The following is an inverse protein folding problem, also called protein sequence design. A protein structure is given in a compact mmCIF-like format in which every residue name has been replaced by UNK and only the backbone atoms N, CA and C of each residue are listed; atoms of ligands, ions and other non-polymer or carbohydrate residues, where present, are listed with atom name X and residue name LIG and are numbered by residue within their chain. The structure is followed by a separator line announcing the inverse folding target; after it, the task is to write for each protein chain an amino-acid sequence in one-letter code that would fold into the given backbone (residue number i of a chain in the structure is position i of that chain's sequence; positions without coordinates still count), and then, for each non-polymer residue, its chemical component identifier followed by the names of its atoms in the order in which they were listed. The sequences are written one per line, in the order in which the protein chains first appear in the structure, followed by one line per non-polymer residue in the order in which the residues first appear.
data_IF_568338632325
#
_entry.id   IF_568338632325
#
_cell.length_a   1.000
_cell.length_b   1.000
_cell.length_c   1.000
_cell.angle_alpha   90.00
_cell.angle_beta   90.00
_cell.angle_gamma   90.00
#
_symmetry.space_group_name_H-M   'P 1'
#
loop_
_entity.id
_entity.type
_entity.pdbx_description
1 polymer ?
#
# COMPACT_ATOMS: atom_id res chain seq x y z
N UNK A 1 7.43 6.76 -45.19
CA UNK A 1 8.06 7.97 -44.43
C UNK A 1 6.92 7.76 -43.18
N UNK A 2 7.28 7.26 -42.38
CA UNK A 2 6.41 6.77 -40.89
C UNK A 2 7.83 6.60 -39.85
N UNK A 3 8.42 7.24 -39.13
CA UNK A 3 9.63 7.41 -38.86
C UNK A 3 9.86 7.95 -37.04
N UNK A 4 8.58 8.37 -36.54
CA UNK A 4 8.52 8.99 -35.15
C UNK A 4 7.44 8.09 -34.19
N UNK A 5 7.14 6.86 -34.13
CA UNK A 5 7.16 5.78 -33.16
C UNK A 5 7.74 5.24 -32.54
N UNK A 6 8.15 6.03 -31.70
CA UNK A 6 9.29 5.64 -30.59
C UNK A 6 7.86 4.71 -29.67
N UNK A 7 7.88 3.38 -29.87
CA UNK A 7 7.03 3.02 -28.24
C UNK A 7 7.89 3.18 -27.26
N UNK A 8 7.54 3.97 -26.74
CA UNK A 8 8.19 3.84 -25.01
C UNK A 8 7.28 2.73 -24.86
N UNK A 9 8.29 1.26 -24.01
CA UNK A 9 8.14 0.28 -23.87
C UNK A 9 7.87 0.28 -22.84
N UNK A 10 6.90 0.74 -21.92
CA UNK A 10 6.37 0.96 -20.59
C UNK A 10 6.04 -0.51 -19.83
N UNK A 11 7.15 -1.15 -19.25
CA UNK A 11 7.36 -2.26 -18.30
C UNK A 11 5.84 -1.72 -17.85
N UNK A 12 4.63 -2.81 -18.05
CA UNK A 12 3.48 -2.51 -17.91
C UNK A 12 3.02 -3.44 -16.82
N UNK A 13 3.41 -3.49 -15.51
CA UNK A 13 3.34 -4.31 -14.12
C UNK A 13 1.95 -3.99 -13.68
N UNK A 14 0.92 -4.93 -13.78
CA UNK A 14 -0.57 -4.91 -13.23
C UNK A 14 -0.96 -5.23 -11.87
N UNK A 15 -1.54 -4.72 -11.27
CA UNK A 15 -2.07 -5.07 -9.86
C UNK A 15 -3.51 -5.69 -9.83
N UNK A 16 -3.35 -7.46 -10.18
CA UNK A 16 -4.20 -8.04 -10.38
C UNK A 16 -5.49 -8.55 -9.14
N UNK A 17 -5.11 -8.39 -7.91
CA UNK A 17 -5.46 -8.93 -6.67
C UNK A 17 -4.61 -7.97 -5.32
N UNK A 18 -5.71 -7.73 -4.41
CA UNK A 18 -5.48 -7.48 -3.38
C UNK A 18 -5.66 -8.25 -1.96
N UNK A 19 -4.89 -8.72 -1.18
CA UNK A 19 -5.51 -9.87 -0.24
C UNK A 19 -4.85 -9.29 0.89
N UNK A 20 -6.20 -9.41 2.26
CA UNK A 20 -5.98 -8.56 2.97
C UNK A 20 -6.28 -9.97 4.36
N UNK A 21 -5.57 -9.89 5.57
CA UNK A 21 -6.16 -10.68 6.43
C UNK A 21 -5.54 -9.96 7.87
N UNK A 22 -6.69 -9.93 8.52
CA UNK A 22 -6.98 -8.93 9.49
C UNK A 22 -6.80 -7.30 9.33
N UNK A 23 -6.65 -6.54 8.36
CA UNK A 23 -6.81 -5.54 7.93
C UNK A 23 -7.97 -4.97 8.33
N UNK A 24 -8.71 -4.11 9.56
CA UNK A 24 -9.62 -3.88 9.62
C UNK A 24 -10.60 -4.68 9.60
N UNK A 25 -11.84 -4.71 9.09
CA UNK A 25 -13.02 -5.81 9.01
C UNK A 25 -12.53 -7.17 7.67
N UNK A 26 -11.42 -6.85 7.07
CA UNK A 26 -11.26 -7.80 6.40
C UNK A 26 -10.41 -8.61 7.01
N UNK A 27 -11.13 -9.84 7.51
CA UNK A 27 -10.00 -11.05 8.13
C UNK A 27 -8.88 -12.28 7.18
N UNK A 28 -9.90 -12.49 5.98
CA UNK A 28 -9.13 -13.19 5.16
C UNK A 28 -10.09 -13.03 3.51
N UNK A 29 -9.54 -12.04 2.78
CA UNK A 29 -10.18 -11.68 1.64
C UNK A 29 -9.55 -11.05 0.61
N UNK A 30 -9.36 -12.25 -0.58
CA UNK A 30 -9.06 -11.20 -1.49
C UNK A 30 -10.07 -10.45 -2.59
N UNK A 31 -9.79 -9.67 -2.84
CA UNK A 31 -10.63 -8.17 -3.35
C UNK A 31 -9.77 -8.43 -5.24
N UNK A 32 -10.49 -8.96 -6.19
CA UNK A 32 -9.90 -8.78 -7.54
C UNK A 32 -10.00 -7.55 -7.85
N UNK A 33 -8.78 -6.84 -8.90
CA UNK A 33 -8.50 -5.47 -9.41
C UNK A 33 -8.83 -5.56 -10.83
N UNK A 34 -9.19 -5.03 -11.70
CA UNK A 34 -9.44 -5.01 -12.79
C UNK A 34 -8.45 -4.40 -13.62
N UNK A 35 -7.72 -5.08 -14.79
CA UNK A 35 -6.60 -3.79 -15.53
C UNK A 35 -6.71 -2.56 -15.92
N UNK A 36 -7.78 -2.68 -16.24
CA UNK A 36 -7.97 -0.95 -17.12
C UNK A 36 -8.38 0.28 -15.94
N UNK A 37 -9.49 -0.54 -15.19
CA UNK A 37 -10.36 0.28 -14.18
C UNK A 37 -11.04 -0.57 -13.20
N UNK A 38 -10.71 -0.27 -11.70
CA UNK A 38 -11.89 -0.57 -10.64
C UNK A 38 -12.28 0.60 -9.68
N UNK A 39 -13.61 0.38 -10.41
CA UNK A 39 -14.63 1.21 -9.47
C UNK A 39 -14.96 0.27 -7.82
N UNK A 40 -14.62 0.93 -7.06
CA UNK A 40 -14.72 0.62 -5.34
C UNK A 40 -15.89 1.63 -4.53
N UNK A 41 -17.28 1.44 -5.32
CA UNK A 41 -18.51 1.68 -4.40
C UNK A 41 -19.39 1.12 -3.41
N UNK A 42 -19.78 1.96 -2.54
CA UNK A 42 -20.45 1.44 -1.28
C UNK A 42 -21.12 2.61 -0.53
N UNK A 43 -21.42 2.01 0.41
CA UNK A 43 -22.44 3.26 1.71
C UNK A 43 -21.46 3.72 2.14
N UNK A 44 -21.32 4.47 3.24
CA UNK A 44 -20.13 4.83 3.62
C UNK A 44 -19.68 4.20 5.24
N UNK A 45 -18.59 3.51 5.64
CA UNK A 45 -18.28 2.86 6.05
C UNK A 45 -17.99 1.14 5.96
N UNK A 46 -18.47 1.10 4.63
CA UNK A 46 -17.92 -0.60 3.81
C UNK A 46 -16.52 -0.67 3.72
N UNK A 47 -15.62 -0.01 4.06
CA UNK A 47 -14.26 -0.57 3.92
C UNK A 47 -13.68 0.23 2.49
N UNK A 48 -14.25 1.11 2.01
CA UNK A 48 -13.44 1.71 0.64
C UNK A 48 -12.43 2.37 0.86
N UNK A 49 -12.22 3.25 1.71
CA UNK A 49 -11.00 3.82 2.01
C UNK A 49 -10.00 3.03 2.78
N UNK A 50 -10.46 1.83 3.66
CA UNK A 50 -9.74 0.82 4.39
C UNK A 50 -9.01 0.25 3.16
N UNK A 51 -9.17 -0.03 2.03
CA UNK A 51 -9.01 -0.88 1.14
C UNK A 51 -7.75 0.18 0.24
N UNK A 52 -7.73 0.89 0.19
CA UNK A 52 -7.15 2.34 0.01
C UNK A 52 -5.78 2.10 0.62
N UNK A 53 -5.68 2.72 1.67
CA UNK A 53 -5.20 2.61 2.82
C UNK A 53 -4.19 1.38 3.03
N UNK A 54 -4.83 -0.12 2.54
CA UNK A 54 -3.76 -1.19 2.40
C UNK A 54 -2.58 -0.87 1.22
N UNK A 55 -3.21 -0.80 0.32
CA UNK A 55 -2.05 -0.03 -1.02
C UNK A 55 -1.11 0.63 -0.40
N UNK A 56 -1.55 1.48 -0.14
CA UNK A 56 -0.58 2.94 0.43
C UNK A 56 -0.21 2.60 1.41
N UNK A 57 -0.47 1.80 2.76
CA UNK A 57 0.60 1.19 3.89
C UNK A 57 1.88 0.07 2.89
N UNK A 58 1.69 -0.63 1.99
CA UNK A 58 2.24 -1.32 1.40
C UNK A 58 3.19 -0.75 0.77
N UNK A 59 3.21 0.20 -0.10
CA UNK A 59 3.83 1.26 -0.91
C UNK A 59 5.07 1.87 0.07
N UNK A 60 4.37 2.59 1.46
CA UNK A 60 5.28 3.32 1.59
C UNK A 60 5.38 3.54 3.08
N UNK A 61 4.76 2.53 3.95
CA UNK A 61 4.43 2.31 5.42
C UNK A 61 3.99 3.80 6.12
N UNK A 62 3.40 4.46 5.13
CA UNK A 62 2.71 5.64 5.87
C UNK A 62 1.40 5.31 6.98
N UNK A 63 1.28 5.87 8.16
CA UNK A 63 0.17 5.37 9.05
C UNK A 63 -0.44 6.74 9.08
N UNK A 64 -0.42 7.59 8.31
CA UNK A 64 -1.28 8.63 8.02
C UNK A 64 -2.36 8.28 7.02
N UNK A 65 -3.36 7.86 7.64
CA UNK A 65 -4.71 6.90 7.35
C UNK A 65 -5.81 8.16 7.08
N UNK A 66 -6.55 7.92 5.88
CA UNK A 66 -7.19 8.55 5.66
C UNK A 66 -8.14 9.82 6.99
N UNK A 67 -8.17 10.90 7.40
CA UNK A 67 -9.08 11.32 8.41
C UNK A 67 -11.10 11.07 7.44
N UNK A 68 -11.63 10.35 8.25
CA UNK A 68 -13.32 10.25 7.60
C UNK A 68 -13.32 11.72 7.42
N UNK A 69 -14.07 12.22 6.57
CA UNK A 69 -14.26 13.42 6.06
C UNK A 69 -15.66 14.23 7.38
N UNK A 70 -16.03 12.67 8.11
CA UNK A 70 -17.62 13.44 9.20
C UNK A 70 -16.79 13.46 10.43
N UNK A 71 -16.34 15.03 10.66
CA UNK A 71 -16.51 16.16 11.93
C UNK A 71 -16.08 15.80 13.20
N UNK A 72 -15.33 14.42 13.66
CA UNK A 72 -15.03 14.31 15.07
C UNK A 72 -13.28 14.88 15.08
N UNK A 73 -13.22 16.33 15.60
CA UNK A 73 -11.89 16.50 15.70
C UNK A 73 -11.95 16.31 17.67
N UNK A 74 -12.68 15.02 18.20
CA UNK A 74 -12.22 14.59 19.04
C UNK A 74 -10.68 13.79 19.38
N UNK A 75 -9.89 13.74 19.96
CA UNK A 75 -8.33 13.25 20.22
C UNK A 75 -9.16 11.97 20.46
N UNK A 76 -9.72 11.29 20.37
CA UNK A 76 -10.32 10.00 20.46
C UNK A 76 -10.42 9.32 19.18
N UNK A 77 -9.87 8.44 18.22
CA UNK A 77 -10.42 7.69 17.02
C UNK A 77 -9.79 7.70 16.64
N UNK A 78 -8.96 8.71 16.53
CA UNK A 78 -7.45 9.05 15.19
C UNK A 78 -7.04 7.26 14.40
N UNK A 79 -7.57 7.05 13.33
CA UNK A 79 -6.89 5.94 12.65
C UNK A 79 -5.52 5.87 12.73
N UNK A 80 -5.03 4.68 13.37
CA UNK A 80 -3.83 4.20 13.73
C UNK A 80 -3.48 3.07 13.08
N UNK A 81 -2.25 2.40 12.78
CA UNK A 81 -1.77 0.88 12.25
C UNK A 81 -2.59 -0.07 13.45
N UNK A 82 -2.55 0.52 14.87
CA UNK A 82 -3.06 -0.67 15.97
C UNK A 82 -4.62 -0.59 15.75
N UNK A 83 -5.09 0.34 15.30
CA UNK A 83 -6.61 0.54 14.96
C UNK A 83 -7.21 -0.54 14.20
N UNK A 84 -6.64 -0.02 12.66
CA UNK A 84 -6.39 -1.47 11.66
C UNK A 84 -6.24 -2.49 11.89
N UNK A 85 -4.85 -2.94 12.72
CA UNK A 85 -4.80 -4.61 12.75
C UNK A 85 -5.62 -5.07 13.85
N UNK A 86 -6.01 -4.22 14.64
CA UNK A 86 -7.09 -5.08 15.72
C UNK A 86 -8.70 -4.72 15.38
N UNK A 87 -8.67 -4.26 14.53
CA UNK A 87 -10.27 -3.39 14.08
C UNK A 87 -11.41 -2.51 15.05
N UNK A 88 -10.54 -1.41 15.51
CA UNK A 88 -11.35 -0.43 16.15
C UNK A 88 -12.99 -0.41 15.24
N UNK A 89 -13.63 -0.80 16.28
CA UNK A 89 -15.12 -0.93 16.37
C UNK A 89 -16.19 0.27 17.07
N UNK A 90 -15.58 0.63 18.22
CA UNK A 90 -16.18 2.01 18.60
C UNK A 90 -15.02 3.02 19.42
N UNK A 91 -14.96 3.65 18.86
CA UNK A 91 -13.52 4.94 19.28
C UNK A 91 -14.12 5.50 20.46
N UNK A 92 -15.01 5.75 21.28
CA UNK A 92 -15.46 6.32 22.08
C UNK A 92 -15.36 5.05 23.57
N UNK A 93 -15.89 3.87 23.28
CA UNK A 93 -15.43 3.13 24.28
C UNK A 93 -14.32 2.50 24.46
N UNK A 94 -13.30 2.18 23.02
CA UNK A 94 -11.84 1.66 22.60
C UNK A 94 -12.55 0.27 22.69
N UNK A 95 -13.42 0.11 22.04
CA UNK A 95 -13.54 -1.54 21.84
C UNK A 95 -13.22 -1.78 20.37
N UNK A 96 -12.48 -3.28 20.75
CA UNK A 96 -11.83 -4.15 19.18
C UNK A 96 -12.17 -4.70 19.11
N UNK A 97 -12.27 -5.41 17.57
CA UNK A 97 -13.20 -6.63 16.97
C UNK A 97 -11.99 -7.83 17.75
N UNK A 98 -10.77 -7.08 17.46
CA UNK A 98 -9.43 -8.50 18.56
C UNK A 98 -9.36 -7.88 19.73
N UNK A 99 -9.71 -7.83 20.19
CA UNK A 99 -9.54 -7.44 21.76
C UNK A 99 -8.21 -8.20 22.44
N UNK A 100 -7.21 -7.08 23.35
CA UNK A 100 -6.13 -7.61 23.64
C UNK A 100 -5.95 -8.83 24.57
N UNK A 101 -7.14 -8.79 25.51
CA UNK A 101 -7.22 -10.28 26.30
C UNK A 101 -7.82 -11.46 26.09
N UNK A 102 -8.13 -11.63 24.64
CA UNK A 102 -8.33 -12.95 24.25
C UNK A 102 -7.32 -13.24 22.78
N UNK A 103 -7.07 -12.12 21.80
CA UNK A 103 -6.10 -12.28 20.99
C UNK A 103 -4.63 -11.57 21.59
N UNK A 104 -3.76 -11.99 22.09
CA UNK A 104 -2.59 -10.89 22.59
C UNK A 104 -1.43 -10.11 21.34
N UNK A 105 -1.64 -11.56 20.29
CA UNK A 105 -1.19 -10.48 19.34
C UNK A 105 -1.10 -10.71 18.13
N UNK A 106 -1.87 -9.77 17.47
CA UNK A 106 -2.54 -9.76 15.77
C UNK A 106 -1.57 -9.94 14.41
N UNK A 107 -1.84 -11.22 14.05
CA UNK A 107 -1.12 -11.14 12.73
C UNK A 107 -1.64 -10.42 11.62
N UNK A 108 -1.31 -9.70 11.06
CA UNK A 108 -2.08 -8.83 9.79
C UNK A 108 -1.33 -9.05 8.35
N UNK A 109 -2.05 -9.34 7.33
CA UNK A 109 -1.07 -9.77 6.27
C UNK A 109 -1.84 -8.36 5.01
N UNK A 110 -1.15 -8.07 4.29
CA UNK A 110 -1.32 -7.42 3.40
C UNK A 110 -0.69 -7.49 1.82
N UNK A 111 -1.51 -8.22 0.75
CA UNK A 111 -0.52 -9.23 -0.46
C UNK A 111 -1.17 -8.31 -1.65
N UNK A 112 -0.47 -7.65 -2.17
CA UNK A 112 -0.54 -7.37 -3.28
C UNK A 112 -0.06 -8.01 -4.20
N UNK A 113 -1.28 -8.98 -5.41
CA UNK A 113 -0.34 -9.19 -6.60
C UNK A 113 0.14 -8.68 -7.95
N UNK A 114 0.91 -8.73 -8.37
CA UNK A 114 1.37 -8.21 -9.62
C UNK A 114 1.17 -9.52 -10.81
N UNK A 115 0.92 -8.78 -12.23
CA UNK A 115 1.17 -9.57 -13.68
C UNK A 115 2.31 -8.74 -14.06
N UNK A 116 3.52 -8.95 -14.38
CA UNK A 116 4.74 -8.27 -15.54
C UNK A 116 3.76 -8.91 -17.21
N UNK A 117 3.48 -7.84 -18.02
CA UNK A 117 2.88 -8.49 -18.83
C UNK A 117 3.79 -8.67 -19.76
N UNK A 118 5.30 -8.28 -19.36
CA UNK A 118 6.46 -8.29 -20.59
C UNK A 118 7.02 -9.37 -20.17
N UNK A 119 7.25 -10.09 -19.10
CA UNK A 119 7.85 -11.32 -18.76
C UNK A 119 6.83 -12.70 -18.35
N UNK A 120 5.81 -12.16 -18.67
CA UNK A 120 4.69 -12.99 -18.79
C UNK A 120 4.65 -13.55 -17.44
N UNK A 121 4.99 -12.98 -15.88
CA UNK A 121 5.49 -13.41 -14.78
C UNK A 121 4.32 -13.05 -13.22
N UNK A 122 3.44 -13.87 -12.36
CA UNK A 122 3.06 -13.10 -11.67
C UNK A 122 4.06 -13.25 -10.71
N UNK A 123 3.52 -12.07 -9.43
CA UNK A 123 4.42 -11.76 -8.29
C UNK A 123 3.75 -11.15 -7.86
N UNK A 124 3.91 -11.91 -6.43
CA UNK A 124 3.50 -10.81 -4.74
C UNK A 124 4.01 -10.02 -4.07
N UNK A 125 3.90 -8.82 -3.54
CA UNK A 125 4.25 -7.91 -2.93
C UNK A 125 3.63 -7.63 -1.51
N UNK A 126 4.20 -8.33 -0.42
CA UNK A 126 3.14 -8.47 0.61
C UNK A 126 4.37 -7.39 1.99
N UNK A 127 3.36 -7.37 3.00
CA UNK A 127 3.97 -7.17 4.17
C UNK A 127 2.80 -7.64 5.64
N UNK A 128 3.85 -8.47 6.43
CA UNK A 128 3.51 -8.87 7.73
C UNK A 128 3.59 -8.06 8.71
N UNK A 129 2.27 -7.80 9.08
CA UNK A 129 2.67 -6.89 10.58
C UNK A 129 2.10 -7.41 11.94
N UNK A 130 3.03 -7.11 13.12
CA UNK A 130 2.27 -7.52 14.34
C UNK A 130 2.46 -7.29 15.06
N UNK A 131 1.05 -6.84 15.55
CA UNK A 131 0.64 -6.18 16.79
C UNK A 131 0.34 -6.34 18.10
N UNK A 132 0.87 -6.21 18.89
CA UNK A 132 0.70 -5.98 20.21
C UNK A 132 -0.73 -5.63 20.89
N UNK A 133 -0.71 -5.71 22.28
CA UNK A 133 -1.57 -5.09 22.97
C UNK A 133 -1.80 -3.32 22.48
N UNK A 134 -0.63 -2.50 22.43
CA UNK A 134 -1.04 -1.18 22.23
C UNK A 134 0.42 -1.08 21.17
N UNK A 135 0.75 -1.56 20.66
CA UNK A 135 2.01 -1.16 19.69
C UNK A 135 1.86 -1.73 18.29
N UNK A 136 3.06 -1.50 17.95
CA UNK A 136 3.11 -2.41 16.70
C UNK A 136 4.91 -3.19 16.89
N UNK A 137 4.47 -4.50 17.20
CA UNK A 137 5.65 -5.08 17.51
C UNK A 137 6.82 -5.75 16.43
N UNK A 138 6.21 -5.43 14.78
CA UNK A 138 7.22 -5.53 14.27
C UNK A 138 6.11 -5.16 12.73
N UNK A 139 7.15 -5.07 11.65
CA UNK A 139 6.87 -4.93 10.47
C UNK A 139 7.26 -5.52 9.17
N UNK A 140 7.02 -6.65 8.39
CA UNK A 140 7.96 -6.98 7.70
C UNK A 140 7.49 -6.79 6.36
N UNK A 141 8.21 -6.40 5.42
CA UNK A 141 8.10 -6.49 4.01
C UNK A 141 8.26 -7.48 3.57
N UNK A 142 7.90 -7.98 2.16
CA UNK A 142 8.55 -9.63 1.21
C UNK A 142 8.24 -9.47 0.28
N UNK A 143 8.68 -9.84 -1.07
CA UNK A 143 8.16 -10.43 -2.31
C UNK A 143 8.62 -11.87 -2.25
N UNK A 144 7.67 -12.47 -3.17
CA UNK A 144 7.28 -13.74 -4.08
C UNK A 144 6.99 -14.06 -5.62
N UNK A 145 8.48 -14.03 -6.00
CA UNK A 145 8.34 -13.95 -7.38
C UNK A 145 7.71 -15.53 -8.13
N UNK A 146 7.19 -15.36 -9.04
CA UNK A 146 6.66 -16.88 -9.69
C UNK A 146 5.71 -16.73 -9.05
N UNK A 147 4.50 -16.16 -7.92
CA UNK A 147 3.56 -16.80 -7.65
C UNK A 147 2.27 -16.08 -7.34
N UNK A 148 1.56 -16.60 -7.35
CA UNK A 148 -0.08 -15.75 -7.09
C UNK A 148 -0.68 -16.08 -5.96
N UNK A 149 -1.54 -15.16 -5.74
CA UNK A 149 -2.19 -15.21 -4.22
C UNK A 149 -3.08 -16.26 -4.19
N UNK A 150 -3.29 -17.16 -5.21
CA UNK A 150 -3.82 -18.65 -4.99
C UNK A 150 -2.91 -19.71 -4.58
N UNK A 151 -1.40 -19.45 -4.83
CA UNK A 151 -0.15 -20.34 -4.71
C UNK A 151 -0.07 -20.29 -3.03
N UNK A 152 -0.77 -18.94 -1.91
CA UNK A 152 -0.13 -18.89 -0.89
C UNK A 152 -1.37 -18.62 0.34
N UNK A 153 -1.07 -19.81 1.21
CA UNK A 153 -2.03 -19.88 2.67
C UNK A 153 -1.28 -18.59 3.43
N UNK A 154 -2.19 -17.80 3.69
CA UNK A 154 -1.62 -16.85 4.54
C UNK A 154 -2.27 -16.83 6.06
N UNK A 155 -3.21 -18.14 6.04
CA UNK A 155 -3.41 -18.81 7.04
C UNK A 155 -3.33 -20.42 7.32
N UNK A 156 -3.22 -21.04 8.28
CA UNK A 156 -3.57 -22.09 8.84
C UNK A 156 -4.25 -22.29 9.48
N UNK A 157 -4.71 -23.60 9.60
CA UNK A 157 -5.41 -24.94 10.73
C UNK A 157 -4.57 -25.23 11.78
N UNK A 158 -5.35 -24.84 13.21
CA UNK A 158 -4.49 -25.63 14.29
C UNK A 158 -5.36 -25.55 15.23
N UNK A 159 -6.36 -26.48 16.19
CA UNK A 159 -7.09 -26.92 16.91
C UNK A 159 -8.54 -26.39 16.39
N UNK A 160 -8.62 -26.67 15.14
CA UNK A 160 -10.26 -25.93 14.21
C UNK A 160 -10.68 -24.83 14.20
N UNK A 161 -9.36 -24.34 14.54
CA UNK A 161 -9.33 -22.30 15.03
C UNK A 161 -8.52 -22.10 13.31
N UNK A 162 -9.27 -21.22 12.66
CA UNK A 162 -7.76 -20.66 11.32
C UNK A 162 -6.88 -19.11 12.31
N UNK A 163 -5.94 -19.63 11.90
CA UNK A 163 -4.71 -18.77 12.19
C UNK A 163 -4.01 -18.07 11.10
N UNK A 164 -3.66 -16.88 11.10
CA UNK A 164 -2.84 -16.08 10.59
C UNK A 164 -1.20 -16.78 10.30
N UNK A 165 -0.47 -16.42 10.03
CA UNK A 165 0.93 -16.66 9.95
C UNK A 165 1.28 -15.74 10.75
N UNK A 166 2.25 -15.75 11.85
CA UNK A 166 3.56 -14.88 12.35
C UNK A 166 4.25 -14.32 10.76
N UNK A 167 5.39 -13.95 11.24
CA UNK A 167 6.45 -13.62 9.94
C UNK A 167 7.48 -14.59 10.08
N UNK A 168 7.50 -15.07 10.60
CA UNK A 168 8.62 -16.24 11.16
C UNK A 168 8.15 -17.38 10.70
N UNK A 169 6.93 -18.11 10.69
CA UNK A 169 5.77 -19.31 10.40
C UNK A 169 5.90 -18.76 8.79
N UNK A 170 5.90 -17.78 8.59
CA UNK A 170 5.46 -17.60 7.19
C UNK A 170 6.55 -17.45 6.30
N UNK A 171 7.84 -17.09 6.68
CA UNK A 171 9.00 -16.60 5.61
C UNK A 171 9.85 -18.39 5.51
N UNK A 172 9.76 -19.14 6.86
CA UNK A 172 9.52 -20.46 7.24
C UNK A 172 8.83 -21.29 5.75
N UNK A 173 7.71 -21.30 5.87
CA UNK A 173 6.74 -22.48 4.90
C UNK A 173 7.48 -21.45 3.59
N UNK A 174 7.47 -20.25 3.36
CA UNK A 174 7.84 -20.28 1.98
C UNK A 174 9.33 -19.57 1.54
N UNK A 175 10.38 -20.05 2.48
CA UNK A 175 11.64 -19.76 2.18
C UNK A 175 11.97 -18.28 1.53
N UNK A 176 11.32 -17.68 2.20
CA UNK A 176 11.51 -15.69 1.91
C UNK A 176 12.21 -14.96 2.55
N UNK A 177 12.85 -14.26 2.15
CA UNK A 177 13.88 -13.58 3.19
C UNK A 177 12.21 -11.71 3.66
N UNK A 178 12.57 -11.66 4.56
CA UNK A 178 11.45 -10.64 5.55
C UNK A 178 12.57 -9.25 5.29
N UNK A 179 11.92 -8.62 4.67
CA UNK A 179 12.78 -7.12 4.87
C UNK A 179 12.17 -5.96 6.13
N UNK A 180 13.43 -5.42 5.96
CA UNK A 180 12.75 -4.09 7.34
C UNK A 180 11.76 -2.79 6.10
N UNK A 181 10.97 -1.57 6.91
CA UNK A 181 11.12 -1.06 5.84
C UNK A 181 11.46 -0.35 4.89
N UNK A 182 12.46 0.12 4.98
CA UNK A 182 13.45 0.68 4.05
C UNK A 182 13.62 -0.21 2.97
N UNK A 183 13.92 -1.20 3.35
CA UNK A 183 14.29 -2.46 1.91
C UNK A 183 13.12 -2.73 1.50
N UNK A 184 12.61 -2.85 2.33
CA UNK A 184 11.50 -3.58 1.89
C UNK A 184 10.89 -2.61 0.83
N UNK A 185 10.59 -1.72 0.92
CA UNK A 185 9.69 -0.25 0.07
C UNK A 185 10.71 -0.41 -1.38
N UNK A 186 12.13 0.31 -0.84
CA UNK A 186 12.77 -0.37 -2.16
C UNK A 186 12.86 -1.36 -2.90
N UNK A 187 12.27 -2.56 -2.50
CA UNK A 187 12.25 -3.65 -3.61
C UNK A 187 10.98 -3.99 -4.24
N UNK A 188 9.70 -3.06 -3.70
CA UNK A 188 8.48 -3.03 -4.13
C UNK A 188 8.86 -1.74 -5.61
N UNK A 189 9.26 -0.87 -4.87
CA UNK A 189 9.29 0.17 -6.10
C UNK A 189 10.25 -0.63 -7.16
N UNK A 190 11.28 -1.24 -7.25
CA UNK A 190 12.35 -1.56 -7.88
C UNK A 190 11.23 -2.92 -8.91
N UNK A 191 10.50 -3.36 -8.23
CA UNK A 191 10.15 -4.60 -8.63
C UNK A 191 8.35 -4.25 -9.41
N UNK A 192 7.96 -3.20 -8.99
CA UNK A 192 6.90 -2.60 -10.08
C UNK A 192 7.62 -1.58 -11.20
N UNK A 193 8.72 -1.15 -11.35
CA UNK A 193 9.40 -0.53 -12.48
C UNK A 193 9.46 1.21 -12.23
N UNK A 194 9.34 1.23 -10.77
CA UNK A 194 9.28 2.68 -10.08
C UNK A 194 11.12 2.42 -9.77
N UNK A 195 11.99 2.59 -9.93
CA UNK A 195 13.36 3.32 -10.04
C UNK A 195 13.56 4.73 -9.14
N UNK A 196 12.62 4.33 -8.37
CA UNK A 196 13.12 5.47 -7.12
C UNK A 196 13.73 5.39 -5.52
N UNK A 197 14.70 6.00 -5.71
CA UNK A 197 16.20 5.84 -4.15
C UNK A 197 14.98 6.26 -3.11
N UNK A 198 15.26 5.56 -2.04
CA UNK A 198 14.59 5.59 -0.65
C UNK A 198 14.24 7.28 -0.15
N UNK A 199 15.24 8.31 -0.31
CA UNK A 199 14.96 9.51 -0.32
C UNK A 199 13.89 10.12 -0.71
N UNK A 200 13.30 9.60 -1.89
CA UNK A 200 12.36 9.84 -2.46
C UNK A 200 10.92 9.76 -2.08
N UNK A 201 10.74 8.27 -1.47
CA UNK A 201 9.73 7.93 -0.71
C UNK A 201 8.79 8.79 0.10
N UNK A 202 9.18 9.73 0.69
CA UNK A 202 8.31 10.79 1.19
C UNK A 202 7.88 11.95 0.34
N UNK A 203 8.25 11.93 -0.47
CA UNK A 203 7.51 12.90 -1.67
C UNK A 203 6.45 12.03 -2.30
N UNK A 204 6.77 10.70 -2.80
CA UNK A 204 5.75 9.94 -3.43
C UNK A 204 4.44 9.71 -2.11
N UNK A 205 4.46 9.81 -0.77
CA UNK A 205 4.05 9.12 0.21
C UNK A 205 2.81 10.76 0.26
N UNK A 206 3.60 11.77 0.28
CA UNK A 206 2.63 13.24 -0.43
C UNK A 206 1.64 13.52 -1.47
N UNK A 207 2.03 12.86 -2.65
CA UNK A 207 1.49 12.45 -3.83
C UNK A 207 0.29 11.35 -3.66
N UNK A 208 0.57 10.38 -3.00
CA UNK A 208 -0.87 9.45 -2.99
C UNK A 208 -1.59 9.58 -1.70
N UNK A 209 -0.88 10.87 -0.64
CA UNK A 209 -2.18 11.42 0.13
C UNK A 209 -3.12 12.07 -0.60
N UNK A 210 -2.34 13.09 -1.45
CA UNK A 210 -2.79 14.28 -2.29
C UNK A 210 -4.07 13.62 -3.12
N UNK A 211 -3.49 12.70 -3.73
CA UNK A 211 -4.69 11.72 -4.90
C UNK A 211 -5.67 11.06 -3.90
N UNK A 212 -5.32 10.25 -2.19
CA UNK A 212 -6.67 9.81 -1.83
C UNK A 212 -7.29 10.81 -0.69
N UNK A 213 -6.97 11.62 -0.94
CA UNK A 213 -7.67 13.10 -0.12
C UNK A 213 -8.30 14.16 -1.37
N UNK A 214 -8.15 14.08 -2.39
CA UNK A 214 -8.98 14.72 -3.96
C UNK A 214 -10.39 14.96 -3.07
N UNK A 215 -11.01 15.92 -3.22
CA UNK A 215 -12.24 16.07 -3.11
C UNK A 215 -12.24 17.20 -5.15
N UNK A 216 -13.39 16.30 -5.63
CA UNK A 216 -13.86 17.28 -7.04
C UNK A 216 -14.43 18.20 -7.43
N UNK A 217 -14.56 18.68 -6.13
CA UNK A 217 -15.71 19.90 -5.67
C UNK A 217 -14.05 21.19 -6.15
N UNK A 218 -12.78 21.03 -5.67
CA UNK A 218 -11.25 21.72 -5.50
C UNK A 218 -11.08 21.82 -6.88
N UNK A 219 -10.10 22.34 -7.06
CA UNK A 219 -9.70 23.28 -8.38
C UNK A 219 -8.46 22.17 -8.87
N UNK A 220 -9.34 21.31 -9.51
CA UNK A 220 -8.73 20.56 -10.21
C UNK A 220 -7.28 20.66 -11.14
N UNK A 221 -7.07 21.88 -11.20
CA UNK A 221 -5.78 22.25 -11.86
C UNK A 221 -4.49 22.69 -10.90
N UNK A 222 -4.76 22.46 -9.87
CA UNK A 222 -3.78 22.52 -8.42
C UNK A 222 -3.61 21.04 -8.16
N UNK A 223 -4.51 20.34 -8.40
CA UNK A 223 -4.51 18.92 -8.12
C UNK A 223 -3.38 17.90 -8.92
N UNK A 224 -3.48 18.84 -10.21
CA UNK A 224 -3.15 17.72 -11.21
C UNK A 224 -1.47 18.52 -11.41
N UNK A 225 -1.56 19.78 -10.74
CA UNK A 225 -0.19 20.56 -10.38
C UNK A 225 0.53 19.96 -9.76
N UNK A 226 0.06 19.69 -8.40
CA UNK A 226 0.51 18.82 -6.88
C UNK A 226 0.79 17.53 -7.16
N UNK A 227 -0.16 16.49 -8.15
CA UNK A 227 -0.40 15.50 -7.60
C UNK A 227 0.22 14.62 -9.13
N UNK A 228 0.12 15.07 -10.17
CA UNK A 228 0.39 14.19 -11.17
C UNK A 228 1.66 15.05 -11.96
N UNK A 229 1.43 15.75 -12.17
CA UNK A 229 2.69 16.72 -12.59
C UNK A 229 3.86 16.36 -11.73
N UNK A 230 4.98 15.79 -12.56
CA UNK A 230 6.31 16.21 -11.80
C UNK A 230 6.92 17.48 -11.68
N UNK A 231 7.68 17.62 -10.81
CA UNK A 231 8.08 19.12 -10.80
C UNK A 231 9.38 18.84 -11.01
N UNK A 232 9.87 18.91 -12.50
CA UNK A 232 11.03 19.52 -13.20
C UNK A 232 11.79 20.63 -12.60
N UNK A 233 12.78 20.36 -11.73
CA UNK A 233 13.83 21.45 -11.63
C UNK A 233 13.98 21.99 -12.66
N UNK A 234 13.86 23.13 -13.21
CA UNK A 234 14.20 23.57 -14.73
C UNK A 234 14.79 24.49 -14.30
N UNK A 235 16.37 24.05 -14.25
CA UNK A 235 17.83 24.86 -13.79
C UNK A 235 17.60 25.79 -14.60
N UNK A 236 17.01 27.43 -14.56
CA UNK A 236 16.87 28.59 -15.20
C UNK A 236 18.53 29.44 -15.25
N UNK A 237 19.50 28.38 -14.18
CA UNK A 237 20.44 29.25 -14.27
C UNK A 237 21.58 28.90 -15.61
N UNK A 238 21.20 27.52 -15.62
CA UNK A 238 22.10 26.86 -16.89
C UNK A 238 21.59 27.05 -18.17
N UNK A 239 19.95 27.12 -17.67
CA UNK A 239 19.74 27.79 -19.51
C UNK A 239 20.00 29.11 -19.78
N UNK A 240 20.28 30.52 -18.39
CA UNK A 240 20.74 31.40 -18.91
C UNK A 240 22.40 31.36 -19.22
N UNK A 241 23.14 30.30 -18.98
CA UNK A 241 24.58 30.20 -18.53
C UNK A 241 24.26 29.84 -20.41
N UNK A 242 23.59 28.77 -20.46
CA UNK A 242 23.28 28.54 -22.01
C UNK A 242 23.56 29.80 -23.23
N UNK A 243 22.18 30.61 -22.93
CA UNK A 243 22.04 31.69 -23.66
C UNK A 243 23.35 32.24 -23.70
N UNK A 244 24.23 33.19 -22.71
CA UNK A 244 25.55 33.47 -22.80
C UNK A 244 26.59 32.94 -23.43
N UNK A 245 26.51 31.83 -23.61
CA UNK A 245 27.27 31.46 -24.74
C UNK A 245 26.88 30.88 -26.02
N UNK A 246 25.74 31.69 -26.40
CA UNK A 246 25.18 31.38 -27.91
C UNK A 246 25.26 33.02 -28.14
N UNK A 247 25.71 34.08 -27.87
CA UNK A 247 25.99 35.14 -27.87
C UNK A 247 27.17 35.98 -27.86
#
# INVERSE_FOLDING_TARGET
MDSWKVRIQMNKTILRNIHLVNWYGFNNRTIPVSENLTLISGENECGKSTILDSIKYAYTGDTQFNKATSGYNTGVGKRNLVSYTRCLVDASAGIYARPADKIPVVYTHIALEYFDQINENPFVLGVVIETAITDIRGTYWYAMDGKTISDISFVYEEDSLVKPYDASGFQKKYGIQMKNKKDGITLFMQMIGLKLPYQEVPKYQRKLRNIMAYNPAAKIQEFIKESVLEEHDVNFDKLKEAKKNIE
#
